data_IF_618074740352
#
_entry.id   IF_618074740352
#
_cell.length_a   1.000
_cell.length_b   1.000
_cell.length_c   1.000
_cell.angle_alpha   90.00
_cell.angle_beta   90.00
_cell.angle_gamma   90.00
#
_symmetry.space_group_name_H-M   'P 1'
#
loop_
_entity.id
_entity.type
_entity.pdbx_description
1 polymer ?
#
# COMPACT_ATOMS: atom_id res chain seq x y z
N UNK A 1 -12.12 0.35 -29.03
CA UNK A 1 -13.17 -0.43 -28.08
C UNK A 1 -12.52 -1.81 -27.88
N UNK A 2 -12.47 -1.99 -26.55
CA UNK A 2 -11.65 -3.45 -26.09
C UNK A 2 -11.69 -3.48 -24.71
N UNK A 3 -11.59 -2.91 -23.93
CA UNK A 3 -11.32 -2.65 -22.65
C UNK A 3 -12.63 -2.77 -21.49
N UNK A 4 -13.78 -1.72 -22.47
CA UNK A 4 -14.93 -1.78 -21.51
C UNK A 4 -15.84 -2.91 -21.93
N UNK A 5 -15.75 -3.19 -23.35
CA UNK A 5 -16.40 -4.76 -23.36
C UNK A 5 -16.00 -5.68 -22.79
N UNK A 6 -14.83 -5.94 -22.76
CA UNK A 6 -13.92 -7.02 -21.54
C UNK A 6 -14.48 -6.78 -20.08
N UNK A 7 -14.53 -5.72 -19.55
CA UNK A 7 -14.92 -5.58 -18.31
C UNK A 7 -15.78 -5.35 -17.89
N UNK A 8 -17.18 -5.53 -18.81
CA UNK A 8 -18.69 -5.70 -18.91
C UNK A 8 -18.50 -7.21 -18.95
N UNK A 9 -17.79 -7.85 -19.79
CA UNK A 9 -17.88 -9.13 -20.42
C UNK A 9 -17.86 -10.16 -18.76
N UNK A 10 -16.67 -9.35 -18.09
CA UNK A 10 -16.17 -9.98 -16.86
C UNK A 10 -17.67 -10.04 -15.59
N UNK A 11 -18.15 -9.00 -15.35
CA UNK A 11 -19.37 -8.71 -15.32
C UNK A 11 -19.98 -9.44 -15.26
N UNK A 12 -21.23 -9.40 -16.46
CA UNK A 12 -21.71 -10.26 -17.19
C UNK A 12 -22.36 -12.21 -16.61
N UNK A 13 -20.58 -12.56 -17.00
CA UNK A 13 -20.68 -13.61 -16.52
C UNK A 13 -20.74 -13.98 -15.38
N UNK A 14 -20.49 -12.93 -13.84
CA UNK A 14 -21.16 -13.19 -12.25
C UNK A 14 -22.47 -12.45 -12.60
N UNK A 15 -23.36 -12.06 -13.29
CA UNK A 15 -24.23 -11.65 -13.23
C UNK A 15 -25.09 -12.82 -13.35
N UNK A 16 -24.84 -13.66 -14.77
CA UNK A 16 -25.29 -15.26 -15.34
C UNK A 16 -25.57 -15.83 -14.70
N UNK A 17 -24.35 -15.89 -13.50
CA UNK A 17 -24.73 -17.04 -12.46
C UNK A 17 -25.46 -16.99 -10.77
N UNK A 18 -25.73 -15.39 -11.18
CA UNK A 18 -26.57 -15.28 -9.63
C UNK A 18 -28.03 -16.29 -9.46
N UNK A 19 -27.67 -16.51 -8.19
CA UNK A 19 -29.44 -17.21 -7.94
C UNK A 19 -30.30 -16.22 -7.12
N UNK A 20 -31.41 -16.62 -6.95
CA UNK A 20 -32.40 -15.61 -6.04
C UNK A 20 -32.16 -15.30 -4.28
N UNK A 21 -31.21 -16.70 -4.32
CA UNK A 21 -31.09 -16.75 -2.57
C UNK A 21 -29.81 -15.62 -2.52
N UNK A 22 -29.10 -15.84 -3.66
CA UNK A 22 -27.43 -14.57 -3.40
C UNK A 22 -28.34 -13.02 -3.61
N UNK A 23 -28.97 -12.71 -3.82
CA UNK A 23 -29.55 -11.16 -3.64
C UNK A 23 -29.81 -10.55 -2.42
N UNK A 24 -29.37 -11.29 -1.24
CA UNK A 24 -29.63 -10.64 0.20
C UNK A 24 -28.05 -10.90 1.13
N UNK A 25 -27.31 -11.49 0.49
CA UNK A 25 -25.76 -11.63 0.64
C UNK A 25 -25.43 -10.60 0.61
N UNK A 26 -24.49 -10.20 2.22
CA UNK A 26 -23.41 -8.68 1.96
C UNK A 26 -22.60 -8.82 1.14
N UNK A 27 -21.94 -8.00 0.40
CA UNK A 27 -20.74 -7.53 -0.58
C UNK A 27 -19.61 -7.11 0.37
N UNK A 28 -18.48 -7.09 -0.35
CA UNK A 28 -17.37 -6.17 0.02
C UNK A 28 -17.69 -5.10 -0.01
N UNK A 29 -18.23 -4.12 -0.42
CA UNK A 29 -18.79 -3.04 -0.82
C UNK A 29 -19.53 -3.15 0.41
N UNK A 30 -19.51 -2.38 1.53
CA UNK A 30 -20.51 -2.35 2.50
C UNK A 30 -21.59 -1.88 2.40
N UNK A 31 -22.12 -0.77 1.54
CA UNK A 31 -23.04 0.30 1.42
C UNK A 31 -23.89 -0.70 0.88
N UNK A 32 -24.01 -1.46 0.02
CA UNK A 32 -24.60 -2.72 -0.95
C UNK A 32 -24.78 -4.34 0.15
N UNK A 33 -25.75 -4.84 -0.68
CA UNK A 33 -26.18 -6.29 -0.86
C UNK A 33 -26.13 -6.34 -1.99
N UNK A 34 -26.08 -7.85 -2.59
CA UNK A 34 -26.17 -8.45 -3.85
C UNK A 34 -27.13 -7.53 -4.86
N UNK A 35 -28.57 -7.47 -4.44
CA UNK A 35 -29.90 -7.26 -4.96
C UNK A 35 -29.31 -5.30 -5.13
N UNK A 36 -29.01 -4.65 -4.11
CA UNK A 36 -28.64 -2.86 -4.75
C UNK A 36 -27.40 -2.99 -4.88
N UNK A 37 -26.36 -3.53 -5.02
CA UNK A 37 -25.47 -3.25 -5.69
C UNK A 37 -25.54 -3.90 -7.36
N UNK A 38 -26.12 -4.29 -7.81
CA UNK A 38 -27.02 -4.33 -9.15
C UNK A 38 -27.65 -3.57 -9.68
N UNK A 39 -28.32 -2.81 -8.44
CA UNK A 39 -29.50 -1.39 -9.14
C UNK A 39 -28.25 -0.69 -9.15
N UNK A 40 -26.75 -0.15 -8.38
CA UNK A 40 -26.10 0.85 -8.61
C UNK A 40 -25.77 0.47 -9.87
N UNK A 41 -24.97 -0.31 -10.08
CA UNK A 41 -24.82 -0.83 -11.32
C UNK A 41 -25.49 -0.52 -12.60
N UNK A 42 -27.09 -0.46 -12.06
CA UNK A 42 -28.16 -0.14 -13.46
C UNK A 42 -28.23 1.29 -13.59
N UNK A 43 -27.92 2.12 -12.36
CA UNK A 43 -27.83 3.26 -12.44
C UNK A 43 -26.93 4.08 -13.14
N UNK A 44 -25.89 3.89 -12.57
CA UNK A 44 -24.47 4.24 -13.35
C UNK A 44 -24.61 4.10 -14.97
N UNK A 45 -25.25 3.04 -15.34
CA UNK A 45 -25.26 2.68 -16.85
C UNK A 45 -26.03 3.44 -17.78
N UNK A 46 -27.49 4.07 -16.99
CA UNK A 46 -28.50 4.65 -17.30
C UNK A 46 -28.14 6.20 -17.04
N UNK A 47 -27.38 6.61 -15.97
CA UNK A 47 -26.90 7.85 -15.72
C UNK A 47 -25.78 8.01 -17.11
N UNK A 48 -24.74 7.17 -17.63
CA UNK A 48 -23.90 7.34 -18.67
C UNK A 48 -25.00 7.31 -20.13
N UNK A 49 -25.87 6.36 -19.97
CA UNK A 49 -26.51 6.79 -21.46
C UNK A 49 -27.25 7.85 -21.47
N UNK A 50 -27.96 8.46 -20.75
CA UNK A 50 -28.43 10.03 -20.31
C UNK A 50 -27.78 11.03 -20.92
N UNK A 51 -26.54 10.77 -20.12
CA UNK A 51 -25.57 12.03 -20.70
C UNK A 51 -25.01 11.75 -21.53
N UNK A 52 -25.01 10.58 -22.75
CA UNK A 52 -24.46 10.40 -24.33
C UNK A 52 -25.59 10.97 -24.96
N UNK A 53 -26.94 11.33 -24.32
CA UNK A 53 -28.11 11.70 -25.25
C UNK A 53 -28.55 10.36 -25.28
N UNK A 54 -28.75 9.13 -24.75
CA UNK A 54 -29.28 8.27 -25.33
C UNK A 54 -30.74 7.94 -24.28
N UNK A 55 -31.94 7.20 -24.43
CA UNK A 55 -33.06 6.97 -23.76
C UNK A 55 -33.56 5.97 -23.02
N UNK A 56 -32.36 5.19 -23.33
CA UNK A 56 -32.09 3.53 -22.71
C UNK A 56 -32.66 3.86 -20.93
N UNK A 57 -33.90 3.25 -21.11
CA UNK A 57 -34.66 2.99 -20.07
C UNK A 57 -34.49 1.58 -19.18
N UNK A 58 -33.80 1.72 -17.59
CA UNK A 58 -33.62 0.88 -16.73
C UNK A 58 -35.12 -0.05 -16.75
N UNK A 59 -35.19 -1.67 -16.99
CA UNK A 59 -36.21 -2.07 -16.29
C UNK A 59 -35.98 -3.04 -15.24
N UNK A 60 -35.89 -2.77 -14.31
CA UNK A 60 -35.80 -3.73 -13.15
C UNK A 60 -36.98 -5.07 -12.94
N UNK A 61 -37.75 -5.51 -13.50
CA UNK A 61 -38.50 -6.79 -13.83
C UNK A 61 -37.78 -8.24 -14.77
N UNK A 62 -36.45 -6.89 -14.94
CA UNK A 62 -35.40 -8.49 -15.70
C UNK A 62 -34.78 -8.75 -14.49
N UNK A 63 -34.33 -10.22 -14.93
CA UNK A 63 -33.39 -10.66 -14.41
C UNK A 63 -31.80 -9.45 -14.20
N UNK A 64 -31.11 -9.86 -13.27
CA UNK A 64 -29.86 -9.26 -12.87
C UNK A 64 -28.92 -9.18 -14.24
N UNK A 65 -28.70 -10.18 -15.26
CA UNK A 65 -27.53 -9.82 -16.54
C UNK A 65 -27.99 -9.17 -17.36
N UNK A 66 -29.41 -10.32 -17.96
CA UNK A 66 -30.10 -9.33 -19.20
C UNK A 66 -30.45 -7.63 -18.52
N UNK A 67 -30.84 -7.17 -17.77
CA UNK A 67 -30.63 -5.75 -16.97
C UNK A 67 -29.66 -5.07 -17.26
N UNK A 68 -28.56 -5.55 -16.68
CA UNK A 68 -27.13 -4.76 -16.85
C UNK A 68 -27.12 -4.59 -18.42
N UNK A 69 -26.71 -6.16 -19.07
CA UNK A 69 -26.46 -6.43 -20.44
C UNK A 69 -27.20 -4.99 -21.44
N UNK A 70 -28.47 -5.16 -21.52
CA UNK A 70 -29.23 -4.16 -21.98
C UNK A 70 -28.67 -2.62 -22.07
N UNK A 71 -28.49 -2.19 -21.35
CA UNK A 71 -28.22 -0.88 -20.67
C UNK A 71 -26.18 -0.80 -20.87
N UNK A 72 -25.93 -1.60 -20.74
CA UNK A 72 -24.49 -1.49 -21.10
C UNK A 72 -24.23 -1.85 -22.60
N UNK A 73 -24.67 -2.22 -23.10
CA UNK A 73 -25.03 -2.16 -24.65
C UNK A 73 -25.49 -0.47 -25.49
N UNK A 74 -25.93 -0.09 -24.58
CA UNK A 74 -26.27 0.75 -25.09
C UNK A 74 -25.57 2.14 -24.96
N UNK A 75 -24.95 2.06 -23.90
CA UNK A 75 -23.60 3.12 -22.96
C UNK A 75 -22.59 2.66 -24.00
N UNK A 76 -22.41 1.44 -24.86
CA UNK A 76 -21.30 1.08 -25.00
C UNK A 76 -21.48 1.61 -26.65
N UNK A 77 -22.33 1.62 -27.43
CA UNK A 77 -22.76 2.39 -29.06
C UNK A 77 -23.22 3.25 -28.81
N UNK A 78 -23.19 4.06 -27.66
CA UNK A 78 -23.40 5.64 -27.25
C UNK A 78 -22.15 6.35 -27.67
N UNK A 79 -20.87 5.12 -26.97
CA UNK A 79 -19.59 5.95 -26.61
C UNK A 79 -19.06 5.47 -27.95
N UNK A 80 -18.97 4.51 -28.34
CA UNK A 80 -18.82 4.05 -29.90
C UNK A 80 -18.99 5.15 -30.78
N UNK A 81 -20.39 5.73 -31.06
CA UNK A 81 -20.98 6.74 -31.95
C UNK A 81 -20.10 8.25 -31.28
N UNK A 82 -20.40 8.70 -30.15
CA UNK A 82 -20.01 9.98 -30.00
C UNK A 82 -18.48 10.01 -30.04
N UNK A 83 -17.42 9.35 -29.79
CA UNK A 83 -16.03 9.40 -29.22
C UNK A 83 -15.83 9.68 -27.63
N UNK A 84 -14.72 10.05 -27.29
CA UNK A 84 -14.55 10.47 -26.32
C UNK A 84 -13.78 11.50 -25.76
N UNK A 85 -13.49 12.35 -26.86
CA UNK A 85 -13.69 13.89 -27.09
C UNK A 85 -14.57 14.79 -26.16
N UNK A 86 -14.15 15.92 -24.94
CA UNK A 86 -15.25 16.78 -24.73
C UNK A 86 -15.34 16.28 -23.64
N UNK A 87 -16.44 17.59 -23.08
CA UNK A 87 -16.99 16.66 -21.76
C UNK A 87 -18.76 16.37 -21.75
N UNK A 88 -19.33 16.06 -20.52
CA UNK A 88 -20.81 15.31 -20.78
C UNK A 88 -21.37 15.87 -19.64
N UNK A 89 -22.35 16.42 -19.39
CA UNK A 89 -23.29 17.19 -18.61
C UNK A 89 -24.58 15.54 -17.75
N UNK A 90 -24.05 15.91 -16.36
CA UNK A 90 -24.34 14.25 -15.70
C UNK A 90 -25.30 15.06 -15.17
N UNK A 91 -25.87 16.03 -14.99
CA UNK A 91 -26.93 16.43 -14.51
C UNK A 91 -26.36 17.38 -12.97
N UNK A 92 -25.28 17.39 -12.41
CA UNK A 92 -24.98 18.07 -11.48
C UNK A 92 -23.33 18.14 -11.47
N UNK A 93 -22.54 18.02 -12.62
CA UNK A 93 -21.28 18.05 -12.84
C UNK A 93 -20.99 17.89 -14.39
N UNK A 94 -20.10 18.71 -14.59
CA UNK A 94 -19.39 19.06 -16.09
C UNK A 94 -18.30 17.40 -15.85
N UNK A 95 -18.16 16.75 -16.79
CA UNK A 95 -17.12 15.48 -16.72
C UNK A 95 -16.49 15.72 -18.15
N UNK A 96 -15.36 15.02 -18.27
CA UNK A 96 -14.70 14.90 -19.28
C UNK A 96 -15.00 12.88 -19.58
N UNK A 97 -15.58 13.33 -21.14
CA UNK A 97 -16.35 11.68 -21.94
C UNK A 97 -15.24 10.50 -21.24
N UNK A 98 -14.35 10.84 -21.46
CA UNK A 98 -12.78 9.66 -20.92
C UNK A 98 -12.82 9.27 -19.58
N UNK A 99 -13.46 10.10 -18.39
CA UNK A 99 -12.94 10.20 -17.09
C UNK A 99 -14.59 9.36 -17.35
N UNK A 100 -15.79 9.68 -17.63
CA UNK A 100 -16.94 8.79 -16.86
C UNK A 100 -16.46 7.47 -18.18
N UNK A 101 -16.04 7.37 -18.89
CA UNK A 101 -15.35 5.45 -19.54
C UNK A 101 -14.57 4.76 -18.93
N UNK A 102 -13.23 5.64 -18.10
CA UNK A 102 -12.89 4.99 -17.09
C UNK A 102 -13.25 4.56 -15.89
N UNK A 103 -14.24 5.76 -15.63
CA UNK A 103 -15.57 5.11 -14.02
C UNK A 103 -15.98 4.18 -14.60
N UNK A 104 -17.26 3.40 -15.85
CA UNK A 104 -17.85 2.70 -16.12
C UNK A 104 -16.37 1.46 -16.14
N UNK A 105 -15.34 1.35 -16.56
CA UNK A 105 -14.73 0.55 -16.64
C UNK A 105 -14.56 -0.26 -15.14
N UNK A 106 -13.71 0.76 -14.12
CA UNK A 106 -13.69 0.40 -12.95
C UNK A 106 -14.96 0.04 -12.29
N UNK A 107 -16.29 0.58 -12.31
CA UNK A 107 -17.29 0.26 -11.40
C UNK A 107 -17.60 -1.53 -12.23
N UNK A 108 -17.38 -1.80 -13.52
CA UNK A 108 -17.61 -3.18 -13.82
C UNK A 108 -16.44 -4.03 -13.16
N UNK A 109 -15.23 -3.95 -13.48
CA UNK A 109 -14.30 -4.85 -12.69
C UNK A 109 -14.52 -4.80 -11.06
N UNK A 110 -14.70 -4.14 -10.51
CA UNK A 110 -14.58 -3.89 -8.88
C UNK A 110 -15.94 -4.45 -8.32
N UNK A 111 -16.59 -3.91 -9.05
CA UNK A 111 -18.18 -4.89 -8.77
C UNK A 111 -18.23 -5.76 -9.32
N UNK A 112 -17.99 -6.39 -10.12
CA UNK A 112 -17.95 -7.62 -10.62
C UNK A 112 -17.20 -8.69 -10.04
N UNK A 113 -16.09 -8.37 -9.02
CA UNK A 113 -15.38 -9.20 -8.19
C UNK A 113 -16.27 -9.11 -7.11
N UNK A 114 -16.81 -7.90 -6.57
CA UNK A 114 -17.29 -7.73 -5.40
C UNK A 114 -18.87 -8.83 -5.26
N UNK A 115 -19.31 -8.93 -6.51
CA UNK A 115 -20.39 -9.76 -6.82
C UNK A 115 -20.16 -11.51 -6.77
N UNK A 116 -18.54 -11.60 -7.06
CA UNK A 116 -17.82 -13.18 -7.63
C UNK A 116 -17.52 -13.06 -5.79
N UNK A 117 -17.02 -12.48 -5.37
CA UNK A 117 -17.19 -12.49 -3.88
C UNK A 117 -18.05 -13.10 -3.01
N UNK A 118 -18.83 -12.24 -3.03
CA UNK A 118 -19.99 -12.22 -2.60
C UNK A 118 -21.19 -13.29 -2.60
N UNK A 119 -20.77 -13.98 -3.64
CA UNK A 119 -21.56 -15.52 -4.38
C UNK A 119 -20.98 -16.31 -4.46
N UNK A 120 -18.94 -16.21 -3.99
CA UNK A 120 -17.98 -17.50 -3.87
C UNK A 120 -18.47 -18.05 -5.37
N UNK A 121 -18.22 -16.96 -6.33
CA UNK A 121 -17.89 -17.79 -7.68
C UNK A 121 -16.17 -17.12 -7.63
N UNK A 122 -15.35 -17.56 -8.70
CA UNK A 122 -14.28 -17.41 -9.53
C UNK A 122 -14.42 -15.92 -10.07
N UNK A 123 -13.57 -14.72 -10.35
CA UNK A 123 -13.10 -14.02 -11.18
C UNK A 123 -12.04 -13.95 -11.38
N UNK A 124 -11.71 -14.37 -12.91
CA UNK A 124 -10.23 -14.40 -13.61
C UNK A 124 -11.05 -13.65 -14.24
N UNK A 125 -10.11 -12.97 -15.07
CA UNK A 125 -9.58 -11.87 -15.90
C UNK A 125 -8.37 -11.55 -16.03
N UNK A 126 -8.14 -11.16 -17.50
CA UNK A 126 -6.85 -11.00 -18.08
C UNK A 126 -6.28 -10.29 -17.19
N UNK A 127 -4.68 -10.72 -16.99
CA UNK A 127 -3.91 -9.46 -16.11
C UNK A 127 -3.97 -8.27 -16.75
N UNK A 128 -3.49 -8.48 -18.01
CA UNK A 128 -3.23 -6.97 -19.17
C UNK A 128 -4.44 -5.98 -18.67
N UNK A 129 -5.83 -6.91 -19.01
CA UNK A 129 -6.81 -5.50 -18.80
C UNK A 129 -7.16 -5.20 -17.43
N UNK A 130 -6.88 -6.23 -16.02
CA UNK A 130 -6.93 -5.68 -15.24
C UNK A 130 -5.91 -4.91 -14.44
N UNK A 131 -4.54 -4.48 -15.42
CA UNK A 131 -3.43 -3.28 -15.23
C UNK A 131 -3.98 -2.27 -15.46
N UNK A 132 -4.43 -2.45 -17.24
CA UNK A 132 -5.52 -1.25 -17.65
C UNK A 132 -6.18 -0.72 -16.93
N UNK A 133 -6.72 -1.19 -16.37
CA UNK A 133 -7.62 -0.67 -15.17
C UNK A 133 -7.46 -0.26 -14.09
N UNK A 134 -6.27 -0.84 -13.67
CA UNK A 134 -5.51 -0.45 -12.27
C UNK A 134 -5.09 1.02 -12.88
N UNK A 135 -4.40 1.26 -14.64
CA UNK A 135 -4.02 2.46 -14.71
C UNK A 135 -4.84 3.81 -15.20
N UNK A 136 -5.94 2.87 -15.53
CA UNK A 136 -7.50 4.50 -16.08
C UNK A 136 -7.79 4.44 -14.13
N UNK A 137 -7.98 3.77 -13.34
CA UNK A 137 -8.25 3.89 -11.74
C UNK A 137 -7.24 5.11 -11.04
N UNK A 138 -5.91 5.12 -11.44
CA UNK A 138 -4.91 5.88 -10.81
C UNK A 138 -5.08 7.08 -11.47
N UNK A 139 -5.28 6.92 -12.76
CA UNK A 139 -5.42 8.59 -14.02
C UNK A 139 -6.67 9.31 -13.50
N UNK A 140 -7.70 8.55 -12.91
CA UNK A 140 -9.08 8.77 -12.70
C UNK A 140 -9.64 9.19 -11.30
N UNK A 141 -9.05 8.49 -10.33
CA UNK A 141 -9.18 8.62 -8.58
C UNK A 141 -8.23 9.77 -8.16
N UNK A 142 -8.88 11.26 -8.39
CA UNK A 142 -8.34 12.07 -7.43
C UNK A 142 -8.66 11.94 -5.93
N UNK A 143 -7.67 12.61 -4.48
CA UNK A 143 -8.33 13.31 -3.58
C UNK A 143 -9.11 13.70 -3.49
N UNK A 144 -9.74 13.94 -4.57
CA UNK A 144 -11.18 14.81 -3.72
C UNK A 144 -12.34 13.19 -4.18
N UNK A 145 -12.16 12.67 -5.06
CA UNK A 145 -12.58 11.43 -5.31
C UNK A 145 -12.62 10.61 -4.26
N UNK A 146 -11.41 10.45 -3.65
CA UNK A 146 -11.83 9.41 -2.29
C UNK A 146 -12.03 10.49 -1.27
N UNK A 147 -11.88 11.43 -0.96
CA UNK A 147 -13.04 12.80 0.01
C UNK A 147 -14.09 12.21 0.28
N UNK A 148 -14.94 11.80 -1.25
CA UNK A 148 -16.23 11.68 -1.06
C UNK A 148 -16.51 10.50 -0.77
N UNK A 149 -15.44 10.05 0.21
CA UNK A 149 -16.25 8.21 0.69
C UNK A 149 -16.45 7.55 -0.17
N UNK A 150 -16.62 7.26 -1.30
CA UNK A 150 -16.79 6.27 -2.65
C UNK A 150 -15.90 5.24 -2.58
N UNK A 151 -14.53 5.51 -2.24
CA UNK A 151 -13.20 4.53 -2.12
C UNK A 151 -12.51 4.86 -0.74
N UNK A 152 -12.77 3.87 -0.06
CA UNK A 152 -11.84 3.61 0.84
C UNK A 152 -10.03 4.23 0.97
N UNK A 153 -9.46 3.98 2.04
CA UNK A 153 -7.57 4.20 1.81
C UNK A 153 -7.09 2.67 1.38
N UNK A 154 -6.41 3.42 0.34
CA UNK A 154 -5.76 2.10 -0.55
C UNK A 154 -5.05 1.07 0.52
N UNK A 155 -5.33 -0.29 0.59
CA UNK A 155 -4.96 -1.38 1.17
C UNK A 155 -3.47 -1.91 1.32
N UNK A 156 -2.78 -2.47 1.72
CA UNK A 156 -1.11 -3.01 1.70
C UNK A 156 -1.50 -4.22 1.03
N UNK A 157 -1.25 -4.31 -0.18
CA UNK A 157 -0.74 -5.61 -0.64
C UNK A 157 0.88 -5.43 -1.01
N UNK A 158 1.39 -7.37 -1.43
CA UNK A 158 2.44 -7.08 -2.08
C UNK A 158 2.34 -6.54 -3.71
N UNK A 159 3.70 -6.50 -4.03
CA UNK A 159 3.90 -5.62 -5.25
C UNK A 159 3.98 -7.25 -6.47
N UNK A 160 4.49 -8.03 -6.00
CA UNK A 160 4.23 -9.20 -6.55
C UNK A 160 2.39 -9.67 -6.97
N UNK A 161 1.78 -9.10 -5.92
CA UNK A 161 0.41 -9.79 -6.36
C UNK A 161 0.40 -9.05 -7.93
N UNK A 162 -1.13 -9.90 -8.06
CA UNK A 162 -1.48 -9.46 -9.62
C UNK A 162 -2.50 -8.55 -9.84
N UNK A 163 -2.44 -7.78 -11.06
CA UNK A 163 -2.99 -7.01 -11.49
C UNK A 163 -3.79 -6.69 -10.67
N UNK A 164 -5.27 -7.56 -10.57
CA UNK A 164 -6.29 -7.56 -10.09
C UNK A 164 -6.42 -7.57 -8.46
N UNK A 165 -5.41 -8.23 -7.87
CA UNK A 165 -5.43 -7.54 -6.83
C UNK A 165 -4.91 -6.13 -6.41
N UNK A 166 -4.19 -5.65 -6.87
CA UNK A 166 -3.58 -4.30 -6.85
C UNK A 166 -4.55 -3.58 -7.48
N UNK A 167 -5.47 -3.69 -8.28
CA UNK A 167 -6.48 -2.80 -8.50
C UNK A 167 -8.07 -3.06 -7.29
N UNK A 168 -7.82 -3.98 -6.70
CA UNK A 168 -8.88 -4.43 -5.31
C UNK A 168 -8.39 -3.72 -4.13
N UNK A 169 -6.98 -3.56 -3.94
CA UNK A 169 -6.62 -3.08 -3.02
C UNK A 169 -6.50 -1.38 -3.13
N UNK A 170 -6.53 -1.00 -4.58
CA UNK A 170 -6.39 0.79 -4.70
C UNK A 170 -7.51 0.60 -4.39
N UNK A 171 -8.77 0.22 -4.36
CA UNK A 171 -10.47 0.68 -3.71
C UNK A 171 -10.23 0.83 -2.98
N UNK A 172 -9.85 0.09 -1.74
CA UNK A 172 -9.70 -0.06 -0.18
C UNK A 172 -10.31 -1.08 -0.05
N UNK A 173 -10.23 -2.19 -0.59
CA UNK A 173 -10.95 -3.58 -0.25
C UNK A 173 -9.91 -4.71 0.02
N UNK A 174 -10.04 -5.53 0.42
CA UNK A 174 -9.14 -6.23 0.87
C UNK A 174 -9.15 -8.13 -0.32
N UNK A 175 -8.30 -8.09 -1.14
CA UNK A 175 -8.79 -9.31 -1.93
C UNK A 175 -8.25 -10.86 -1.04
N UNK A 176 -8.91 -11.78 -1.09
CA UNK A 176 -9.22 -12.95 -0.89
C UNK A 176 -7.18 -13.73 -0.54
N UNK A 177 -6.51 -13.41 -1.46
CA UNK A 177 -5.12 -13.51 -1.83
C UNK A 177 -4.47 -12.38 -1.10
N UNK A 178 -4.47 -11.77 -0.64
CA UNK A 178 -3.80 -10.84 0.55
C UNK A 178 -3.33 -11.25 1.63
N UNK A 179 -1.88 -11.58 1.26
CA UNK A 179 -0.91 -11.85 2.26
C UNK A 179 -0.67 -10.39 2.49
N UNK A 180 -0.87 -9.68 3.26
CA UNK A 180 -0.86 -7.94 3.76
C UNK A 180 0.88 -8.08 3.99
N UNK A 181 1.14 -7.11 3.28
CA UNK A 181 2.30 -6.88 2.87
C UNK A 181 3.29 -6.63 4.32
N UNK A 182 4.26 -8.01 4.78
CA UNK A 182 4.64 -7.58 6.18
C UNK A 182 4.61 -6.57 6.87
N UNK A 183 4.41 -6.31 8.00
CA UNK A 183 4.65 -5.01 8.66
C UNK A 183 6.10 -5.38 9.64
N UNK A 184 6.92 -3.99 9.24
CA UNK A 184 8.45 -4.35 9.74
C UNK A 184 8.12 -3.82 11.38
N UNK A 185 8.42 -4.55 11.96
CA UNK A 185 8.73 -4.21 13.47
C UNK A 185 9.91 -5.16 14.28
N UNK A 186 11.21 -4.14 14.09
CA UNK A 186 11.71 -4.70 14.66
C UNK A 186 12.07 -3.89 15.85
N UNK A 187 12.48 -4.24 17.06
CA UNK A 187 13.55 -3.85 17.88
C UNK A 187 14.45 -4.19 18.53
N UNK A 188 15.67 -3.89 19.03
CA UNK A 188 16.29 -4.38 19.66
C UNK A 188 17.12 -3.49 21.13
N UNK A 189 17.51 -4.21 21.86
CA UNK A 189 18.40 -3.12 23.12
C UNK A 189 19.54 -3.71 23.46
N UNK A 190 20.99 -2.76 23.31
CA UNK A 190 21.92 -3.23 23.63
C UNK A 190 22.42 -2.00 25.03
N UNK A 191 23.45 -2.22 25.78
CA UNK A 191 23.92 -1.83 27.22
C UNK A 191 25.58 -1.28 26.64
N UNK A 192 25.57 -0.32 26.47
CA UNK A 192 26.66 0.38 26.01
C UNK A 192 27.41 0.95 27.11
N UNK A 193 28.72 0.25 27.25
CA UNK A 193 29.63 0.88 28.28
C UNK A 193 30.21 2.41 28.34
N UNK A 194 29.06 3.24 28.05
CA UNK A 194 29.95 4.34 28.25
C UNK A 194 28.76 5.75 28.47
N UNK A 195 28.77 6.72 29.44
CA UNK A 195 27.77 7.52 30.70
C UNK A 195 26.86 8.06 29.02
N UNK A 196 25.43 8.16 29.56
CA UNK A 196 24.39 8.62 28.97
C UNK A 196 24.30 9.91 28.41
N UNK A 197 25.18 10.74 28.74
CA UNK A 197 25.08 11.67 27.54
C UNK A 197 25.47 11.63 26.64
N UNK A 198 27.28 10.93 26.87
CA UNK A 198 27.92 10.63 25.51
C UNK A 198 27.54 9.75 23.90
N UNK A 199 26.78 8.87 24.96
CA UNK A 199 25.88 7.73 23.86
C UNK A 199 24.81 8.64 23.53
N UNK A 200 23.83 9.27 24.13
CA UNK A 200 22.56 9.79 23.56
C UNK A 200 23.09 11.39 22.98
N UNK A 201 24.00 11.89 23.29
CA UNK A 201 24.64 12.98 22.52
C UNK A 201 25.11 12.79 20.64
N UNK A 202 25.71 11.22 20.96
CA UNK A 202 26.18 10.56 19.67
C UNK A 202 25.48 10.12 18.63
N UNK A 203 24.18 9.89 19.94
CA UNK A 203 23.36 8.93 18.45
C UNK A 203 21.96 9.63 17.95
N UNK A 204 22.20 10.77 18.96
CA UNK A 204 20.93 12.09 18.28
C UNK A 204 21.12 12.78 17.42
N UNK A 205 22.46 12.77 17.03
CA UNK A 205 22.88 13.79 16.01
C UNK A 205 22.96 13.13 14.97
N UNK A 206 22.48 13.12 13.87
CA UNK A 206 22.33 12.11 12.84
C UNK A 206 23.92 12.47 11.87
N UNK A 207 24.25 13.22 11.75
CA UNK A 207 25.69 13.74 11.33
C UNK A 207 26.74 12.73 11.78
N UNK A 208 26.38 11.85 12.53
CA UNK A 208 27.46 10.58 13.24
C UNK A 208 27.17 9.52 13.06
N UNK A 209 25.73 9.94 12.43
CA UNK A 209 25.21 8.24 11.82
C UNK A 209 26.35 7.45 10.53
N UNK A 210 27.24 7.94 9.71
CA UNK A 210 28.49 7.12 9.21
C UNK A 210 29.49 6.62 10.24
N UNK A 211 29.49 7.28 11.24
CA UNK A 211 30.98 6.51 11.89
C UNK A 211 30.12 5.50 12.60
N UNK A 212 29.11 4.99 12.84
CA UNK A 212 28.33 3.64 13.77
C UNK A 212 27.76 3.15 12.87
N UNK A 213 27.25 3.16 11.84
CA UNK A 213 26.52 2.94 10.40
C UNK A 213 26.77 2.62 9.55
N UNK A 214 27.49 1.08 9.46
CA UNK A 214 28.15 0.57 7.88
C UNK A 214 27.97 1.15 6.50
N UNK A 215 26.50 1.17 7.03
CA UNK A 215 25.92 0.98 5.88
C UNK A 215 25.57 2.43 5.18
N UNK A 216 25.39 3.39 5.82
CA UNK A 216 25.34 4.67 5.54
C UNK A 216 26.19 5.60 5.59
N UNK A 217 26.48 6.02 3.91
CA UNK A 217 28.25 6.75 3.18
C UNK A 217 28.07 7.92 3.71
N UNK A 218 26.78 8.70 3.73
CA UNK A 218 26.66 10.20 4.31
C UNK A 218 25.73 10.53 4.93
N UNK A 219 25.35 11.62 5.94
CA UNK A 219 24.64 12.19 6.28
C UNK A 219 24.85 13.36 6.16
N UNK A 220 23.47 14.35 5.36
CA UNK A 220 23.60 15.67 6.05
C UNK A 220 22.29 16.37 6.25
N UNK A 221 22.89 17.50 6.90
CA UNK A 221 21.59 18.28 7.41
C UNK A 221 20.62 18.93 5.92
N UNK A 222 19.57 19.31 6.44
CA UNK A 222 18.94 19.84 5.40
C UNK A 222 18.18 21.53 5.59
N UNK A 223 17.82 21.64 7.10
CA UNK A 223 17.68 22.80 7.63
C UNK A 223 18.40 23.66 8.46
N UNK A 224 18.63 25.21 8.64
CA UNK A 224 19.14 25.88 9.35
C UNK A 224 19.09 25.62 10.67
N UNK A 225 19.96 25.60 11.93
CA UNK A 225 19.82 25.50 13.50
C UNK A 225 20.18 24.06 13.57
N UNK A 226 19.47 23.76 15.27
CA UNK A 226 19.72 22.54 16.09
C UNK A 226 19.24 21.74 15.66
N UNK A 227 19.26 20.40 15.84
CA UNK A 227 18.31 19.12 15.52
C UNK A 227 17.03 19.21 16.76
N UNK A 228 15.76 19.28 16.42
CA UNK A 228 14.82 19.10 17.34
C UNK A 228 13.27 18.99 16.18
N UNK A 229 12.66 18.97 16.82
CA UNK A 229 10.98 18.13 16.39
C UNK A 229 11.09 19.09 14.85
N UNK A 230 10.80 18.32 13.56
CA UNK A 230 10.52 19.21 12.39
C UNK A 230 12.35 19.29 11.78
N UNK A 231 12.95 18.89 12.51
CA UNK A 231 14.42 18.80 11.97
C UNK A 231 14.27 17.29 10.67
N UNK A 232 14.97 17.96 9.52
CA UNK A 232 15.69 16.99 8.21
C UNK A 232 16.82 16.87 8.65
N UNK A 233 17.24 15.17 7.87
CA UNK A 233 18.34 15.27 7.63
C UNK A 233 17.79 14.33 6.41
N UNK A 234 19.26 14.21 5.49
CA UNK A 234 19.49 12.96 4.23
C UNK A 234 20.46 12.02 4.34
N UNK A 235 20.31 11.13 4.64
CA UNK A 235 21.24 9.99 4.20
C UNK A 235 21.35 9.45 2.84
N UNK A 236 22.76 9.18 2.57
CA UNK A 236 22.76 8.09 1.40
C UNK A 236 23.52 6.58 2.16
N UNK A 237 22.36 5.58 1.81
CA UNK A 237 22.91 4.22 2.19
C UNK A 237 23.14 4.07 1.43
N UNK A 238 24.29 2.48 1.07
CA UNK A 238 24.38 0.97 0.45
C UNK A 238 24.02 0.05 0.52
N UNK A 239 23.11 -0.68 -0.03
CA UNK A 239 22.40 -1.73 0.32
C UNK A 239 22.16 -2.84 -0.82
N UNK A 240 23.19 -4.05 -0.42
CA UNK A 240 23.58 -4.99 -1.93
C UNK A 240 24.26 -4.32 -3.16
N UNK A 241 24.90 -3.51 -3.06
CA UNK A 241 25.84 -2.52 -3.83
C UNK A 241 24.80 -1.55 -4.52
N UNK A 242 23.86 -1.16 -4.64
CA UNK A 242 22.95 0.25 -4.50
C UNK A 242 22.90 1.28 -3.85
N UNK A 243 23.15 2.80 -4.38
CA UNK A 243 22.63 3.45 -3.80
C UNK A 243 21.20 3.93 -3.20
N UNK A 244 21.19 3.99 -2.18
CA UNK A 244 19.96 4.38 -1.90
C UNK A 244 20.00 6.08 -0.78
N UNK A 245 19.05 6.91 -1.21
CA UNK A 245 18.77 7.99 -0.96
C UNK A 245 17.72 8.52 -0.17
N UNK A 246 17.58 8.85 1.34
CA UNK A 246 16.27 9.03 1.87
C UNK A 246 16.28 9.61 2.65
N UNK A 247 15.51 10.84 3.39
CA UNK A 247 15.15 12.15 4.22
C UNK A 247 14.62 11.34 5.40
N UNK A 248 14.97 11.93 6.85
CA UNK A 248 14.29 11.61 8.18
C UNK A 248 13.91 12.96 8.50
N UNK A 249 12.88 13.56 9.21
CA UNK A 249 12.18 14.83 9.73
C UNK A 249 11.65 13.56 11.27
N UNK A 250 12.41 14.94 12.25
CA UNK A 250 12.46 14.57 13.72
C UNK A 250 11.03 14.86 13.90
N UNK A 251 10.32 13.69 14.54
CA UNK A 251 8.73 14.01 15.22
C UNK A 251 8.65 13.96 16.54
N UNK A 252 9.47 13.52 17.34
CA UNK A 252 9.76 13.29 18.70
C UNK A 252 11.08 14.16 19.20
N UNK A 253 11.71 14.72 19.98
CA UNK A 253 13.00 14.93 20.10
C UNK A 253 12.66 15.65 21.73
N UNK A 254 13.39 14.49 23.35
CA UNK A 254 13.80 14.95 24.50
C UNK A 254 14.58 14.66 24.19
N UNK A 255 15.96 15.33 24.76
CA UNK A 255 17.36 15.85 24.69
C UNK A 255 17.93 14.95 25.81
N UNK A 256 19.07 13.62 25.08
CA UNK A 256 19.19 12.54 26.19
C UNK A 256 18.21 11.26 26.40
N UNK A 257 17.42 11.83 26.05
CA UNK A 257 16.00 10.39 26.40
C UNK A 257 15.50 9.66 25.55
N UNK A 258 15.10 10.56 24.16
CA UNK A 258 13.78 9.79 23.55
C UNK A 258 14.25 10.77 21.62
N UNK A 259 14.39 9.84 20.83
CA UNK A 259 14.30 9.80 19.53
C UNK A 259 13.56 9.37 18.52
N UNK A 260 12.73 9.82 17.96
CA UNK A 260 11.48 9.86 17.00
C UNK A 260 12.03 10.27 15.33
N UNK A 261 12.29 9.17 14.65
CA UNK A 261 12.37 9.55 13.37
C UNK A 261 11.84 9.06 12.42
N UNK A 262 11.25 10.38 10.75
CA UNK A 262 10.25 9.51 10.26
C UNK A 262 10.29 9.77 8.78
N UNK A 263 10.59 8.96 7.54
CA UNK A 263 10.52 9.60 6.30
C UNK A 263 10.19 10.29 5.99
N UNK A 264 10.86 11.37 5.41
CA UNK A 264 9.44 12.58 4.70
C UNK A 264 8.99 12.38 3.46
N UNK A 265 9.77 11.76 3.01
CA UNK A 265 9.34 11.27 1.19
C UNK A 265 9.78 9.68 0.83
N UNK A 266 8.87 9.00 -0.08
CA UNK A 266 9.80 7.58 -0.79
C UNK A 266 8.02 6.94 0.04
N UNK A 267 8.15 5.54 -0.50
CA UNK A 267 7.47 4.91 -0.74
C UNK A 267 6.39 4.22 0.58
N UNK A 268 7.83 4.35 1.56
CA UNK A 268 7.39 3.20 2.98
C UNK A 268 7.71 4.55 4.05
N UNK A 269 6.96 4.49 4.66
CA UNK A 269 6.37 5.35 5.88
C UNK A 269 7.59 4.52 6.94
N UNK A 270 8.73 4.62 7.31
CA UNK A 270 9.11 3.90 8.07
C UNK A 270 9.83 4.91 9.37
N UNK A 271 9.66 4.44 10.22
CA UNK A 271 9.72 5.27 11.92
C UNK A 271 10.76 4.26 12.60
N UNK A 272 11.86 5.09 13.17
CA UNK A 272 13.43 5.16 13.55
C UNK A 272 12.46 5.44 15.51
N UNK A 273 12.52 5.06 16.13
CA UNK A 273 13.09 5.39 17.41
C UNK A 273 13.93 5.01 18.72
N UNK A 274 14.38 6.03 19.32
CA UNK A 274 15.72 5.33 20.00
C UNK A 274 15.08 5.95 21.66
N UNK A 275 15.19 5.02 22.64
CA UNK A 275 15.31 5.49 23.85
C UNK A 275 16.32 5.50 24.51
N UNK A 276 17.16 6.24 25.07
CA UNK A 276 17.88 6.14 26.68
C UNK A 276 17.89 5.86 27.71
N UNK A 277 18.88 5.21 28.16
CA UNK A 277 18.42 5.68 29.86
C UNK A 277 20.01 4.66 30.72
N UNK A 278 20.36 5.49 31.46
CA UNK A 278 20.84 5.58 32.40
C UNK A 278 21.33 3.70 33.29
N UNK A 279 21.98 2.88 32.81
CA UNK A 279 22.57 1.63 33.86
C UNK A 279 22.66 2.21 35.18
N UNK A 280 23.88 2.96 34.85
CA UNK A 280 24.45 3.53 36.23
C UNK A 280 25.13 4.59 35.59
N UNK A 281 26.28 5.48 36.43
CA UNK A 281 27.33 6.91 35.58
C UNK A 281 27.88 6.11 34.49
N UNK A 282 27.77 4.96 34.46
CA UNK A 282 29.39 4.67 33.28
C UNK A 282 28.64 3.66 32.30
N UNK A 283 27.50 3.10 32.57
CA UNK A 283 26.89 2.59 31.53
C UNK A 283 25.33 2.53 31.01
N UNK A 284 24.73 2.76 29.49
CA UNK A 284 23.65 3.35 28.76
C UNK A 284 23.20 2.05 27.94
N UNK A 285 21.80 1.86 28.40
CA UNK A 285 20.97 1.06 27.56
C UNK A 285 20.75 2.05 26.61
N UNK A 286 20.56 1.86 25.42
CA UNK A 286 19.75 1.96 23.94
C UNK A 286 18.72 1.08 23.73
N UNK A 287 17.60 1.47 22.99
CA UNK A 287 16.70 0.44 22.78
C UNK A 287 16.16 1.35 21.44
N UNK A 288 16.48 0.10 20.60
CA UNK A 288 16.22 0.91 19.08
C UNK A 288 14.76 0.35 18.48
N UNK A 289 13.63 1.05 17.79
CA UNK A 289 12.92 0.21 17.30
C UNK A 289 12.38 1.20 15.67
N UNK A 290 12.62 0.11 14.42
CA UNK A 290 12.17 0.46 13.39
C UNK A 290 10.54 -0.10 13.00
N UNK A 291 9.64 0.56 12.99
CA UNK A 291 8.39 0.18 12.51
C UNK A 291 7.60 0.60 11.21
N UNK A 292 7.32 0.03 10.38
CA UNK A 292 6.74 0.92 9.09
C UNK A 292 5.83 -0.32 8.16
N UNK A 293 5.16 -0.03 7.59
CA UNK A 293 4.60 -0.71 6.48
C UNK A 293 5.20 -0.60 4.96
N UNK A 294 6.12 -1.49 4.63
CA UNK A 294 6.48 -1.12 2.83
C UNK A 294 5.03 -1.11 1.95
N UNK A 295 4.51 0.01 1.49
CA UNK A 295 4.76 0.22 -0.08
C UNK A 295 5.41 0.82 -0.91
N UNK A 296 5.26 0.22 -2.22
CA UNK A 296 5.82 0.95 -3.45
C UNK A 296 7.11 1.26 -4.20
N UNK A 297 7.94 0.14 -3.77
CA UNK A 297 8.81 -0.50 -4.62
C UNK A 297 8.86 -0.46 -6.56
N UNK A 298 9.20 0.13 -7.17
CA UNK A 298 9.30 -0.47 -8.73
C UNK A 298 9.93 -1.51 -9.07
N UNK A 299 9.21 -2.64 -9.81
CA UNK A 299 9.98 -3.66 -10.27
C UNK A 299 11.70 -3.95 -10.28
N UNK A 300 12.15 -3.08 -10.06
CA UNK A 300 13.82 -3.03 -10.00
C UNK A 300 13.94 -4.00 -8.80
N UNK A 301 13.69 -3.76 -7.75
CA UNK A 301 13.98 -3.90 -6.38
C UNK A 301 14.04 -5.53 -5.68
N UNK A 302 12.82 -6.43 -6.24
CA UNK A 302 12.24 -7.26 -5.58
C UNK A 302 12.90 -8.42 -5.32
N UNK A 303 14.10 -8.80 -6.14
CA UNK A 303 15.10 -9.74 -6.14
C UNK A 303 16.25 -9.68 -4.65
N UNK A 304 16.13 -8.51 -4.53
CA UNK A 304 17.30 -7.82 -3.22
C UNK A 304 16.48 -8.19 -2.03
N UNK A 305 15.47 -8.75 -1.55
CA UNK A 305 14.82 -8.91 0.04
C UNK A 305 14.22 -10.19 -0.54
N UNK A 306 14.50 -11.44 -1.33
CA UNK A 306 14.16 -12.67 -1.27
C UNK A 306 14.93 -12.97 -0.13
N UNK A 307 14.58 -14.20 1.06
CA UNK A 307 15.79 -15.06 1.39
C UNK A 307 16.65 -15.91 0.63
N UNK A 308 18.14 -15.46 1.27
CA UNK A 308 18.82 -16.84 0.63
C UNK A 308 18.84 -18.06 0.85
N UNK A 309 18.81 -19.10 0.36
CA UNK A 309 18.68 -20.53 0.71
C UNK A 309 20.05 -20.82 0.49
N UNK A 310 21.04 -20.70 1.31
CA UNK A 310 22.31 -21.07 1.17
C UNK A 310 23.32 -21.58 2.54
N UNK A 311 23.70 -23.07 1.97
CA UNK A 311 24.27 -23.99 3.68
C UNK A 311 25.04 -23.18 4.31
N UNK A 312 24.82 -23.66 5.70
CA UNK A 312 25.39 -22.94 7.41
C UNK A 312 26.58 -23.82 6.84
N UNK A 313 27.44 -22.27 7.41
CA UNK A 313 28.81 -22.42 8.60
C UNK A 313 28.82 -22.02 10.03
N UNK A 314 29.14 -22.68 11.01
CA UNK A 314 29.55 -22.94 12.11
C UNK A 314 28.81 -21.56 13.15
N UNK A 315 28.05 -22.03 13.74
CA UNK A 315 27.47 -22.24 15.50
C UNK A 315 28.34 -22.80 16.07
N UNK A 316 28.86 -21.99 16.53
CA UNK A 316 29.69 -22.11 17.92
C UNK A 316 29.83 -20.73 18.45
N UNK A 317 29.43 -19.69 19.35
CA UNK A 317 28.72 -20.41 21.21
C UNK A 317 28.36 -19.13 21.47
N UNK A 318 26.63 -19.17 22.40
CA UNK A 318 26.72 -19.21 23.59
C UNK A 318 25.38 -19.27 23.72
N UNK A 319 24.91 -20.00 24.68
CA UNK A 319 24.11 -20.70 25.44
C UNK A 319 23.16 -19.49 26.14
N UNK A 320 21.54 -19.78 25.67
CA UNK A 320 20.87 -19.03 26.41
C UNK A 320 19.35 -19.85 26.20
N UNK A 321 19.00 -20.76 27.52
CA UNK A 321 18.13 -21.68 26.75
C UNK A 321 16.18 -20.65 26.49
N UNK A 322 15.83 -21.68 25.47
CA UNK A 322 14.56 -21.17 25.00
C UNK A 322 13.14 -21.97 25.81
N UNK A 323 12.52 -20.88 26.24
CA UNK A 323 10.92 -21.67 26.76
C UNK A 323 10.14 -21.88 25.15
N UNK A 324 9.21 -22.73 25.39
CA UNK A 324 8.47 -23.04 23.89
C UNK A 324 7.00 -22.01 23.85
N UNK A 325 6.93 -21.50 22.96
CA UNK A 325 5.72 -20.88 22.54
C UNK A 325 6.31 -19.65 21.67
N UNK A 326 6.62 -19.58 20.55
CA UNK A 326 6.52 -18.13 19.72
C UNK A 326 7.36 -18.21 18.43
N UNK A 327 6.14 -17.93 17.57
CA UNK A 327 6.18 -18.01 16.04
C UNK A 327 7.89 -17.32 15.46
N UNK A 328 7.97 -18.14 14.36
CA UNK A 328 9.48 -17.96 13.68
C UNK A 328 9.42 -16.54 12.89
N UNK A 329 10.63 -15.66 13.19
CA UNK A 329 10.70 -14.32 12.64
C UNK A 329 11.41 -14.81 11.84
N UNK A 330 10.96 -13.87 10.44
CA UNK A 330 12.54 -13.60 9.68
C UNK A 330 13.02 -12.71 9.56
N UNK A 331 15.01 -13.43 9.92
CA UNK A 331 15.13 -12.08 10.57
C UNK A 331 16.68 -11.94 9.38
N UNK A 332 16.52 -10.68 9.06
CA UNK A 332 17.76 -10.40 8.11
C UNK A 332 17.68 -8.66 8.27
N UNK A 333 16.40 -8.05 8.17
CA UNK A 333 16.67 -6.52 8.26
C UNK A 333 17.28 -5.78 9.45
N UNK A 334 16.44 -7.19 10.95
CA UNK A 334 17.42 -6.72 12.14
C UNK A 334 18.19 -7.34 12.78
N UNK A 335 19.35 -7.98 11.21
CA UNK A 335 20.48 -8.58 12.12
C UNK A 335 21.65 -7.70 11.60
N UNK A 336 21.63 -6.48 10.53
CA UNK A 336 22.03 -5.91 10.68
C UNK A 336 22.77 -5.01 11.34
N UNK A 337 21.34 -4.07 11.62
CA UNK A 337 21.28 -3.06 13.07
C UNK A 337 22.00 -3.80 14.09
N UNK A 338 21.88 -4.81 14.34
CA UNK A 338 22.19 -5.52 15.34
C UNK A 338 23.21 -5.69 15.15
N UNK A 339 24.27 -6.03 14.61
CA UNK A 339 25.74 -6.43 14.23
C UNK A 339 26.35 -4.96 14.16
N UNK A 340 25.97 -4.08 13.45
CA UNK A 340 26.26 -2.46 13.81
C UNK A 340 26.41 -1.84 14.94
N UNK A 341 25.20 -1.90 16.09
CA UNK A 341 25.60 -1.06 17.35
C UNK A 341 26.81 -2.30 17.96
N UNK A 342 27.39 -3.00 17.66
CA UNK A 342 28.71 -4.05 18.25
C UNK A 342 29.68 -3.27 17.70
N UNK A 343 29.72 -2.82 16.72
CA UNK A 343 30.97 -2.12 15.48
C UNK A 343 31.28 -0.71 15.74
N UNK A 344 31.05 0.42 16.38
CA UNK A 344 30.92 1.68 16.61
C UNK A 344 32.64 1.58 17.12
N UNK A 345 33.63 2.40 16.12
CA UNK A 345 34.48 2.25 16.63
C UNK A 345 35.16 3.11 17.78
N UNK A 346 34.30 4.36 18.11
CA UNK A 346 34.28 4.84 19.54
C UNK A 346 34.05 3.95 20.19
N UNK A 347 33.56 3.07 20.50
CA UNK A 347 33.38 1.88 21.62
C UNK A 347 34.88 0.69 21.81
N UNK A 348 35.54 0.81 21.00
CA UNK A 348 36.93 -0.15 20.71
C UNK A 348 37.84 1.27 21.70
N UNK A 349 37.64 1.40 23.15
CA UNK A 349 38.78 1.84 24.35
C UNK A 349 38.47 1.92 24.92
#
# INVERSE_FOLDING_TARGET
MTAAEASLAALQLVLHHLQEKDLQRPTPCTEFNVSQLVDHLAGNLALACKAMGSEQADDPSLAPEPRIAQLAQAALESFSARGLEGTLDLGFAEVPASVLSGILNLESMVHGWDLAQATSQEFDVDPGLAEYVLELARATVGEQQRASGSLGPETAIAESAGSLERLIAFTGRVPAGARAAPMVDAATSIVIRRPLHEVAGSTMDPLNAPVWYRNISTARRLDEGNFGIGARAAFEARFRGRALSYTYVFKEYVPGRLLVMATAQGPFPMRTSYRFKAVDGARTRVHLRNDGRPSGFSKLLAPLMAPDDAPGEDRRSADAQARPGGRTTLSQAGDADVFLLRSIPALRR
#
